data_IF_949054263918
#
_entry.id   IF_949054263918
#
_cell.length_a   1.000
_cell.length_b   1.000
_cell.length_c   1.000
_cell.angle_alpha   90.00
_cell.angle_beta   90.00
_cell.angle_gamma   90.00
#
_symmetry.space_group_name_H-M   'P 1'
#
loop_
_entity.id
_entity.type
_entity.pdbx_description
1 polymer ?
#
# COMPACT_ATOMS: atom_id res chain seq x y z
N UNK A 1 -44.20 2.57 39.37
CA UNK A 1 -43.29 2.61 37.98
C UNK A 1 -41.72 3.01 37.92
N UNK A 2 -40.97 2.23 37.63
CA UNK A 2 -39.60 2.68 38.01
C UNK A 2 -39.10 3.55 36.70
N UNK A 3 -39.03 4.72 36.62
CA UNK A 3 -38.88 5.90 35.94
C UNK A 3 -37.45 4.85 35.03
N UNK A 4 -37.23 4.82 34.00
CA UNK A 4 -35.67 4.43 33.43
C UNK A 4 -35.23 6.31 33.24
N UNK A 5 -34.08 6.00 33.96
CA UNK A 5 -32.90 7.43 33.63
C UNK A 5 -32.33 7.42 32.58
N UNK A 6 -33.15 8.08 31.71
CA UNK A 6 -32.72 8.08 29.89
C UNK A 6 -31.36 9.01 29.67
N UNK A 7 -31.07 9.53 30.73
CA UNK A 7 -30.54 10.71 30.51
C UNK A 7 -28.92 9.81 30.66
N UNK A 8 -28.69 8.69 31.55
CA UNK A 8 -27.45 7.70 31.50
C UNK A 8 -27.42 6.67 30.54
N UNK A 9 -28.58 6.55 30.26
CA UNK A 9 -28.26 5.95 28.83
C UNK A 9 -27.79 6.45 27.60
N UNK A 10 -28.43 8.17 27.92
CA UNK A 10 -28.00 8.47 26.15
C UNK A 10 -26.36 9.07 26.35
N UNK A 11 -25.70 9.13 28.25
CA UNK A 11 -24.44 9.52 28.09
C UNK A 11 -23.66 8.16 28.12
N UNK A 12 -24.15 6.87 28.19
CA UNK A 12 -23.57 5.93 27.75
C UNK A 12 -23.43 5.35 25.95
N UNK A 13 -24.34 5.58 25.36
CA UNK A 13 -24.39 5.80 24.02
C UNK A 13 -24.03 7.18 23.37
N UNK A 14 -23.31 8.15 23.85
CA UNK A 14 -22.37 8.98 23.33
C UNK A 14 -21.38 8.82 23.70
N UNK A 15 -20.56 8.06 25.03
CA UNK A 15 -19.38 8.25 25.21
C UNK A 15 -19.08 6.55 23.98
N UNK A 16 -19.96 5.69 23.58
CA UNK A 16 -19.65 4.67 23.16
C UNK A 16 -19.71 5.17 21.38
N UNK A 17 -20.35 6.04 21.20
CA UNK A 17 -20.01 6.78 19.93
C UNK A 17 -18.85 6.84 19.28
N UNK A 18 -18.82 8.39 20.58
CA UNK A 18 -17.15 8.63 20.56
C UNK A 18 -15.69 8.20 20.43
N UNK A 19 -16.05 6.86 21.29
CA UNK A 19 -15.32 5.84 20.98
C UNK A 19 -15.17 5.20 19.62
N UNK A 20 -16.21 4.68 19.04
CA UNK A 20 -16.24 4.50 17.80
C UNK A 20 -15.71 5.32 16.92
N UNK A 21 -15.83 6.63 17.24
CA UNK A 21 -15.67 7.57 16.16
C UNK A 21 -14.10 7.71 15.79
N UNK A 22 -13.28 7.68 17.09
CA UNK A 22 -11.58 7.56 17.45
C UNK A 22 -11.60 6.47 16.86
N UNK A 23 -11.96 4.99 17.05
CA UNK A 23 -11.17 4.52 16.56
C UNK A 23 -11.31 3.77 15.09
N UNK A 24 -12.20 4.42 14.90
CA UNK A 24 -13.08 4.23 13.29
C UNK A 24 -11.57 5.37 12.57
N UNK A 25 -11.60 6.22 13.40
CA UNK A 25 -10.50 7.44 12.61
C UNK A 25 -9.29 7.11 12.58
N UNK A 26 -8.55 6.49 13.71
CA UNK A 26 -7.42 5.71 14.14
C UNK A 26 -6.94 4.70 12.82
N UNK A 27 -8.05 4.16 12.43
CA UNK A 27 -8.03 2.97 11.63
C UNK A 27 -7.62 3.19 9.97
N UNK A 28 -9.14 4.58 9.93
CA UNK A 28 -8.19 5.25 8.16
C UNK A 28 -7.04 5.71 8.14
N UNK A 29 -6.37 6.58 9.04
CA UNK A 29 -5.24 6.52 8.85
C UNK A 29 -4.37 6.32 9.06
N UNK A 30 -3.74 5.79 8.74
CA UNK A 30 -2.56 4.27 7.59
C UNK A 30 -2.13 4.98 6.59
N UNK A 31 -2.42 6.29 6.65
CA UNK A 31 -1.53 7.53 5.70
C UNK A 31 0.22 7.24 6.42
N UNK A 32 0.84 6.71 5.58
CA UNK A 32 2.39 6.33 6.37
C UNK A 32 2.75 8.18 6.41
N UNK A 33 3.04 8.03 7.83
CA UNK A 33 3.71 9.19 8.36
C UNK A 33 4.91 9.46 8.07
N UNK A 34 5.08 10.11 6.66
CA UNK A 34 6.12 10.70 6.07
C UNK A 34 6.77 11.86 7.03
N UNK A 35 7.23 11.44 8.02
CA UNK A 35 8.39 12.38 9.14
C UNK A 35 8.32 13.80 8.34
N UNK A 36 8.07 14.67 8.46
CA UNK A 36 9.20 16.20 8.05
C UNK A 36 8.41 16.32 6.35
N UNK A 37 7.53 17.31 6.46
CA UNK A 37 7.60 18.37 5.20
C UNK A 37 6.96 18.17 4.26
N UNK A 38 6.12 17.15 3.80
CA UNK A 38 6.03 16.78 2.29
C UNK A 38 4.93 17.87 1.66
N UNK A 39 5.93 18.89 1.26
CA UNK A 39 4.94 19.68 0.16
C UNK A 39 4.30 18.94 -1.48
N UNK A 40 2.94 18.40 -0.76
CA UNK A 40 2.47 17.71 -2.22
C UNK A 40 2.24 18.87 -3.27
N UNK A 41 3.11 18.29 -4.93
CA UNK A 41 2.66 19.47 -5.71
C UNK A 41 1.16 19.08 -6.01
N UNK A 42 0.45 20.80 -5.93
CA UNK A 42 -1.16 20.79 -6.22
C UNK A 42 -0.72 20.44 -7.76
N UNK A 43 -1.91 19.00 -7.92
CA UNK A 43 -1.87 18.58 -9.49
C UNK A 43 -3.15 19.21 -9.93
N UNK A 44 -3.17 20.30 -10.61
CA UNK A 44 -4.54 20.56 -11.30
C UNK A 44 -4.98 19.47 -12.34
N UNK A 45 -4.77 18.22 -12.43
CA UNK A 45 -5.43 17.41 -12.93
C UNK A 45 -6.75 16.76 -12.99
N UNK A 46 -7.48 16.94 -13.79
CA UNK A 46 -9.04 16.43 -13.11
C UNK A 46 -9.33 14.83 -13.75
N UNK A 47 -8.13 14.33 -13.18
CA UNK A 47 -8.38 12.94 -13.03
C UNK A 47 -8.91 12.48 -11.90
N UNK A 48 -9.41 11.52 -12.38
CA UNK A 48 -10.23 10.83 -11.31
C UNK A 48 -9.30 9.80 -10.30
N UNK A 49 -9.55 9.55 -9.28
CA UNK A 49 -8.32 8.88 -8.15
C UNK A 49 -8.48 7.44 -9.02
N UNK A 50 -7.23 7.06 -9.52
CA UNK A 50 -7.01 5.55 -10.11
C UNK A 50 -6.34 5.28 -8.41
N UNK A 51 -7.09 3.96 -8.04
CA UNK A 51 -6.20 3.07 -7.20
C UNK A 51 -5.32 2.67 -7.86
N UNK A 52 -4.16 3.21 -7.43
CA UNK A 52 -2.93 2.50 -8.03
C UNK A 52 -1.73 1.95 -7.01
N UNK A 53 -1.67 0.60 -7.16
CA UNK A 53 -0.46 -0.19 -6.27
C UNK A 53 0.79 0.49 -5.70
N UNK A 54 0.70 0.93 -4.57
CA UNK A 54 2.11 1.18 -4.15
C UNK A 54 3.17 -0.23 -3.40
N UNK A 55 4.01 0.14 -4.17
CA UNK A 55 5.02 -0.39 -2.98
C UNK A 55 6.22 0.53 -2.50
N UNK A 56 6.71 0.21 -1.25
CA UNK A 56 7.89 1.01 -0.60
C UNK A 56 8.84 0.46 -0.26
N UNK A 57 9.94 0.71 -0.51
CA UNK A 57 11.45 -0.21 -0.35
C UNK A 57 12.22 0.85 0.83
N UNK A 58 12.32 0.27 1.55
CA UNK A 58 13.05 1.09 2.67
C UNK A 58 14.05 -0.22 2.62
N UNK A 59 15.21 0.52 3.28
CA UNK A 59 16.54 -0.15 3.55
C UNK A 59 16.36 -2.03 4.09
N UNK A 60 15.54 -1.95 4.76
CA UNK A 60 15.13 -3.53 4.92
C UNK A 60 14.09 -4.05 4.86
N UNK A 61 13.07 -3.51 4.81
CA UNK A 61 11.73 -4.22 4.40
C UNK A 61 11.48 -3.75 2.68
N UNK A 62 10.68 -4.57 2.49
CA UNK A 62 9.70 -4.41 0.64
C UNK A 62 8.06 -4.24 1.29
N UNK A 63 7.18 -3.16 1.33
CA UNK A 63 6.00 -2.84 1.90
C UNK A 63 5.49 -2.76 0.62
N UNK A 64 4.58 -3.64 0.77
CA UNK A 64 3.29 -3.32 -0.09
C UNK A 64 1.88 -3.11 0.40
N UNK A 65 0.82 -1.87 0.14
CA UNK A 65 0.00 -1.59 0.71
C UNK A 65 -0.33 -1.27 1.76
N UNK A 66 1.50 -0.76 2.74
CA UNK A 66 1.39 -0.76 4.34
C UNK A 66 1.27 -1.62 5.07
N UNK A 67 1.56 -2.92 3.61
CA UNK A 67 2.20 -4.30 5.00
C UNK A 67 3.61 -4.71 4.51
N UNK A 68 4.34 -4.69 5.73
CA UNK A 68 5.78 -5.52 5.05
C UNK A 68 5.18 -6.84 4.05
N UNK A 69 6.09 -6.95 3.25
CA UNK A 69 5.79 -8.65 2.61
C UNK A 69 7.23 -9.37 2.91
N UNK A 70 8.56 -8.75 2.70
CA UNK A 70 9.89 -9.67 3.29
C UNK A 70 10.55 -8.45 3.28
N UNK A 71 11.42 -9.07 4.07
CA UNK A 71 12.93 -8.37 4.65
C UNK A 71 13.63 -8.61 3.75
N UNK A 72 14.52 -7.49 3.49
CA UNK A 72 16.73 -7.43 2.94
C UNK A 72 17.24 -6.99 3.36
N UNK A 73 18.27 -6.96 3.26
CA UNK A 73 19.35 -6.67 3.59
C UNK A 73 20.24 -6.00 2.68
N UNK A 74 19.85 -4.55 2.72
CA UNK A 74 21.04 -3.59 1.80
C UNK A 74 20.60 -4.30 0.50
N UNK A 75 18.95 -4.23 -0.05
CA UNK A 75 18.99 -4.67 -1.78
C UNK A 75 19.47 -6.35 -1.65
N UNK A 76 19.96 -7.18 -0.92
CA UNK A 76 19.76 -8.51 -0.53
C UNK A 76 18.78 -9.36 -0.33
N UNK A 77 18.69 -10.02 -1.29
CA UNK A 77 17.44 -10.93 -1.08
C UNK A 77 17.82 -12.30 -0.65
N UNK A 78 17.01 -13.20 0.43
CA UNK A 78 17.95 -14.28 0.98
C UNK A 78 17.44 -15.61 -0.62
N UNK A 79 18.31 -16.51 -0.64
CA UNK A 79 17.93 -17.25 -2.29
C UNK A 79 17.05 -18.18 -1.77
N UNK A 80 16.47 -18.38 -0.65
CA UNK A 80 15.38 -19.41 -0.48
C UNK A 80 13.96 -18.11 -0.54
N UNK A 81 14.25 -17.05 -1.23
CA UNK A 81 12.89 -16.43 -1.71
C UNK A 81 12.81 -15.81 -3.04
N UNK A 82 13.95 -16.52 -3.41
CA UNK A 82 14.15 -16.06 -4.76
C UNK A 82 13.75 -17.78 -5.86
N UNK A 83 13.33 -17.29 -7.19
CA UNK A 83 12.90 -18.55 -7.64
C UNK A 83 14.53 -18.87 -8.14
N UNK A 84 14.10 -20.44 -9.12
CA UNK A 84 15.49 -20.89 -9.67
C UNK A 84 16.46 -20.45 -10.67
N UNK A 85 15.61 -18.67 -10.94
CA UNK A 85 16.35 -17.78 -12.42
C UNK A 85 16.99 -17.06 -11.42
N UNK A 86 16.85 -17.05 -10.28
CA UNK A 86 17.51 -15.88 -8.70
C UNK A 86 17.57 -14.45 -9.09
N UNK A 87 16.37 -14.41 -10.24
CA UNK A 87 15.24 -12.92 -10.34
C UNK A 87 14.47 -12.55 -9.80
N UNK A 88 13.01 -13.35 -9.65
CA UNK A 88 11.79 -13.22 -9.61
C UNK A 88 11.99 -13.19 -8.01
N UNK A 89 11.44 -12.86 -6.48
CA UNK A 89 11.20 -12.76 -5.61
C UNK A 89 9.76 -13.40 -5.13
N UNK A 90 10.08 -14.28 -4.88
CA UNK A 90 8.69 -14.95 -5.11
C UNK A 90 7.73 -14.51 -3.68
N UNK A 91 8.12 -14.05 -2.57
CA UNK A 91 6.96 -13.22 -1.59
C UNK A 91 6.11 -12.28 -2.13
N UNK A 92 7.17 -11.28 -2.90
CA UNK A 92 6.69 -10.54 -3.51
C UNK A 92 5.46 -10.72 -4.80
N UNK A 93 5.61 -11.63 -5.57
CA UNK A 93 5.28 -12.23 -6.69
C UNK A 93 3.51 -12.22 -6.37
N UNK A 94 3.66 -13.44 -5.05
CA UNK A 94 2.75 -14.03 -4.55
C UNK A 94 1.49 -12.89 -4.05
N UNK A 95 2.00 -12.13 -3.19
CA UNK A 95 1.12 -10.53 -2.90
C UNK A 95 0.86 -9.78 -3.90
N UNK A 96 1.58 -9.51 -5.25
CA UNK A 96 1.17 -8.68 -6.28
C UNK A 96 -0.07 -9.55 -7.40
N UNK A 97 -0.19 -10.87 -7.45
CA UNK A 97 -0.73 -11.75 -8.30
C UNK A 97 -1.96 -11.87 -7.39
N UNK A 98 -2.00 -11.90 -6.07
CA UNK A 98 -3.42 -11.86 -5.10
C UNK A 98 -3.94 -10.77 -4.95
N UNK A 99 -3.41 -9.20 -5.07
CA UNK A 99 -4.02 -7.71 -5.43
C UNK A 99 -4.34 -8.06 -7.14
N UNK A 100 -3.24 -8.06 -8.12
CA UNK A 100 -3.91 -8.19 -9.50
C UNK A 100 -5.30 -8.53 -10.00
N UNK A 101 -5.36 -10.17 -8.94
CA UNK A 101 -6.64 -10.92 -9.19
C UNK A 101 -7.75 -9.96 -8.65
N UNK A 102 -7.65 -9.20 -6.94
CA UNK A 102 -8.54 -8.26 -6.66
C UNK A 102 -8.95 -7.55 -7.41
N UNK A 103 -8.48 -6.75 -8.33
CA UNK A 103 -8.56 -5.33 -8.84
C UNK A 103 -9.04 -5.91 -10.18
N UNK A 104 -8.72 -7.01 -10.69
CA UNK A 104 -9.67 -7.86 -12.12
C UNK A 104 -11.18 -7.73 -11.67
N UNK A 105 -11.09 -8.38 -10.17
CA UNK A 105 -12.44 -8.65 -10.10
C UNK A 105 -13.61 -7.69 -9.85
N UNK A 106 -12.81 -6.47 -9.16
CA UNK A 106 -13.43 -5.14 -8.66
C UNK A 106 -13.49 -4.30 -10.10
N UNK A 107 -12.71 -4.92 -11.42
CA UNK A 107 -13.22 -3.97 -12.38
C UNK A 107 -14.44 -4.41 -13.52
N UNK A 108 -14.28 -5.83 -13.12
CA UNK A 108 -15.15 -6.91 -13.81
C UNK A 108 -16.84 -6.53 -13.03
N UNK A 109 -17.10 -5.76 -11.16
CA UNK A 109 -18.03 -5.50 -10.94
C UNK A 109 -18.34 -3.83 -11.69
N UNK A 110 -17.43 -3.33 -11.65
CA UNK A 110 -17.57 -2.02 -11.56
C UNK A 110 -16.60 -1.48 -13.19
N UNK A 111 -17.18 -1.26 -14.30
CA UNK A 111 -16.88 -0.77 -15.91
C UNK A 111 -16.51 0.15 -15.64
N UNK A 112 -16.41 1.33 -14.74
CA UNK A 112 -15.95 2.39 -14.42
C UNK A 112 -14.36 2.42 -14.07
N UNK A 113 -13.91 1.23 -13.52
CA UNK A 113 -12.23 1.12 -12.82
C UNK A 113 -11.57 0.56 -14.00
N UNK A 114 -10.79 0.97 -14.99
CA UNK A 114 -10.11 1.02 -15.46
C UNK A 114 -8.71 -0.17 -14.49
N UNK A 115 -8.30 -0.91 -14.44
CA UNK A 115 -6.75 -1.73 -13.89
C UNK A 115 -6.06 -1.55 -14.90
N UNK A 116 -4.91 -0.41 -14.71
CA UNK A 116 -4.09 -0.22 -15.48
C UNK A 116 -3.14 -1.07 -15.81
N UNK A 117 -2.61 -1.72 -14.39
CA UNK A 117 -1.18 -2.42 -14.41
C UNK A 117 -0.02 -1.34 -14.10
N UNK A 118 -0.57 0.02 -12.95
CA UNK A 118 -0.34 0.63 -12.59
C UNK A 118 0.62 0.27 -11.33
N UNK A 119 2.06 0.72 -10.87
CA UNK A 119 2.82 0.45 -9.64
C UNK A 119 3.18 2.04 -9.33
N UNK A 120 2.87 2.63 -8.28
CA UNK A 120 4.04 3.63 -7.85
C UNK A 120 5.02 2.96 -6.67
N UNK A 121 6.49 3.45 -7.28
CA UNK A 121 7.49 2.59 -6.57
C UNK A 121 8.20 3.60 -6.20
N UNK A 122 8.25 3.76 -4.55
CA UNK A 122 9.29 4.42 -3.89
C UNK A 122 10.06 3.94 -2.91
N UNK A 123 11.56 4.27 -3.40
CA UNK A 123 12.78 3.31 -3.32
C UNK A 123 13.90 4.28 -2.42
N UNK A 124 14.34 3.80 -1.83
CA UNK A 124 15.65 4.15 -0.75
C UNK A 124 16.76 4.47 -2.02
N UNK A 125 17.18 5.89 -1.72
CA UNK A 125 18.20 6.06 -2.75
C UNK A 125 20.17 5.38 -2.42
N UNK A 126 19.99 4.65 -1.48
CA UNK A 126 21.25 4.25 -0.94
C UNK A 126 20.91 2.53 -1.57
N UNK A 127 19.68 1.93 -2.21
CA UNK A 127 19.74 0.69 -2.48
C UNK A 127 20.20 0.70 -4.04
N UNK A 128 21.09 -0.88 -4.48
CA UNK A 128 21.51 -0.81 -5.28
C UNK A 128 20.61 -1.16 -6.57
N UNK A 129 20.54 -0.95 -7.77
CA UNK A 129 19.88 -0.46 -8.93
C UNK A 129 19.67 -2.01 -9.27
N UNK A 130 20.30 -2.74 -8.76
CA UNK A 130 20.27 -4.46 -9.22
C UNK A 130 18.87 -4.73 -8.40
N UNK A 131 18.55 -4.63 -7.36
CA UNK A 131 17.48 -4.85 -6.58
C UNK A 131 16.46 -4.24 -6.66
N UNK A 132 16.13 -2.82 -7.38
CA UNK A 132 15.29 -2.06 -8.44
C UNK A 132 14.78 -2.81 -9.32
N UNK A 133 15.98 -3.47 -10.45
CA UNK A 133 15.48 -4.12 -11.24
C UNK A 133 14.80 -5.58 -11.18
N UNK A 134 15.32 -6.39 -9.97
CA UNK A 134 14.19 -7.66 -9.11
C UNK A 134 12.89 -7.37 -8.94
N UNK A 135 12.67 -5.97 -8.11
CA UNK A 135 11.09 -5.89 -7.60
C UNK A 135 10.47 -5.77 -9.12
N UNK A 136 10.97 -4.97 -10.17
CA UNK A 136 10.33 -4.31 -11.48
C UNK A 136 10.28 -5.64 -12.28
N UNK A 137 11.29 -6.57 -12.12
CA UNK A 137 10.93 -7.81 -13.00
C UNK A 137 9.85 -8.71 -12.32
N UNK A 138 9.85 -9.05 -11.15
CA UNK A 138 9.06 -9.60 -10.21
C UNK A 138 7.59 -9.10 -10.36
N UNK A 139 6.81 -7.34 -10.55
CA UNK A 139 5.92 -7.31 -10.89
C UNK A 139 5.66 -7.40 -12.23
N UNK A 140 6.53 -7.21 -13.09
CA UNK A 140 6.02 -7.35 -14.43
C UNK A 140 5.37 -8.96 -14.13
N UNK A 141 5.90 -9.95 -13.78
CA UNK A 141 5.25 -11.56 -13.81
C UNK A 141 4.11 -11.42 -13.34
N UNK A 142 3.69 -10.82 -12.42
CA UNK A 142 2.43 -10.19 -11.86
C UNK A 142 1.80 -9.42 -12.77
N UNK A 143 1.65 -9.39 -13.84
CA UNK A 143 0.89 -8.54 -14.55
C UNK A 143 1.19 -6.53 -14.73
N UNK A 144 2.01 -6.13 -14.01
CA UNK A 144 1.95 -4.77 -13.60
C UNK A 144 3.28 -4.41 -14.60
N UNK A 145 3.29 -3.89 -15.53
CA UNK A 145 3.90 -2.87 -16.81
C UNK A 145 4.27 -1.81 -16.34
N UNK A 146 3.23 -0.78 -15.72
CA UNK A 146 3.09 0.34 -15.83
C UNK A 146 3.73 0.61 -14.53
N UNK A 147 5.25 1.34 -14.18
CA UNK A 147 6.22 2.10 -13.17
C UNK A 147 5.62 3.37 -13.37
N UNK A 148 5.09 4.08 -12.11
CA UNK A 148 5.82 5.61 -11.56
C UNK A 148 6.45 5.73 -11.14
N UNK A 149 7.95 6.13 -11.07
CA UNK A 149 8.52 6.62 -9.77
C UNK A 149 8.52 7.54 -8.93
N UNK A 150 8.35 7.42 -7.73
CA UNK A 150 8.92 8.33 -7.09
C UNK A 150 9.84 8.88 -5.76
N UNK A 151 10.40 9.89 -6.07
CA UNK A 151 11.65 9.71 -5.49
C UNK A 151 11.07 11.41 -4.01
N UNK A 152 11.86 10.70 -3.36
CA UNK A 152 12.01 11.45 -2.00
C UNK A 152 12.80 12.58 -2.06
N UNK A 153 12.66 14.07 -2.33
CA UNK A 153 14.03 15.03 -2.08
C UNK A 153 13.66 14.96 -1.06
N UNK A 154 14.89 15.60 -0.72
CA UNK A 154 15.43 16.29 1.35
C UNK A 154 15.30 17.38 0.94
#
# INVERSE_FOLDING_TARGET
MPEINITALLDMFVMLLIFLLINFSAATYHSVKASGYMDFPKSNADKKPVEVLTIIVDKYNVIVEGKVVFKHQKGVVKEADLDDSGFKIEPLYEVLLLQADKTKYIASVNKKLKSEGMIVLQMDKDLPFYFLRQIMYTAGQAEYNDFKFVALKK
#
